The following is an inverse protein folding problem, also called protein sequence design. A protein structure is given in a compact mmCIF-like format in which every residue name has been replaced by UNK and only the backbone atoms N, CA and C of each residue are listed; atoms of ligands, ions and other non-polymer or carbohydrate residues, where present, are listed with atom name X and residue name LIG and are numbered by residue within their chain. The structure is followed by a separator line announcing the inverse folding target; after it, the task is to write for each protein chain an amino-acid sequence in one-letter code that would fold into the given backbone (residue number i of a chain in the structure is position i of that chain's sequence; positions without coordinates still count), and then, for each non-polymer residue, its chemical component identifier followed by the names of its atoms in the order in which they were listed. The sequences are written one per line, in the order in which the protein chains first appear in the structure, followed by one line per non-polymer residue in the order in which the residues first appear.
data_IF_445881701603
#
_entry.id   IF_445881701603
#
_cell.length_a   1.000
_cell.length_b   1.000
_cell.length_c   1.000
_cell.angle_alpha   90.00
_cell.angle_beta   90.00
_cell.angle_gamma   90.00
#
_symmetry.space_group_name_H-M   'P 1'
#
loop_
_entity.id
_entity.type
_entity.pdbx_description
1 polymer ?
#
# COMPACT_ATOMS: atom_id res chain seq x y z
N UNK A 1 -19.38 2.85 11.19
CA UNK A 1 -17.55 2.61 11.83
C UNK A 1 -17.23 3.61 11.34
N UNK A 2 -16.00 4.40 12.78
CA UNK A 2 -15.42 5.30 12.17
C UNK A 2 -14.50 4.53 11.19
N UNK A 3 -13.86 5.80 10.22
CA UNK A 3 -12.52 5.21 9.28
C UNK A 3 -11.48 5.26 10.16
N UNK A 4 -10.78 4.84 10.54
CA UNK A 4 -9.11 4.69 10.75
C UNK A 4 -9.27 4.36 12.65
N UNK A 5 -8.20 3.94 12.83
CA UNK A 5 -7.72 4.13 14.39
C UNK A 5 -7.09 5.24 15.30
N UNK A 6 -6.95 5.45 16.36
CA UNK A 6 -5.98 6.17 16.82
C UNK A 6 -4.57 5.70 17.51
N UNK A 7 -3.58 6.34 18.14
CA UNK A 7 -2.82 5.00 18.60
C UNK A 7 -2.91 4.70 19.56
N UNK A 8 -3.74 4.79 20.77
CA UNK A 8 -4.20 4.08 22.10
C UNK A 8 -5.38 3.25 21.52
N UNK A 9 -5.91 2.54 20.49
CA UNK A 9 -6.79 2.13 20.31
C UNK A 9 -6.00 0.35 19.88
N UNK A 10 -4.95 0.70 19.56
CA UNK A 10 -4.11 -0.93 19.33
C UNK A 10 -3.55 -1.73 20.49
N UNK A 11 -3.31 -2.73 20.31
CA UNK A 11 -2.50 -3.50 21.25
C UNK A 11 -1.42 -4.37 20.68
N UNK A 12 0.11 -4.87 21.06
CA UNK A 12 0.60 -5.25 20.68
C UNK A 12 0.12 -6.68 20.79
N UNK A 13 0.17 -7.90 19.36
CA UNK A 13 -0.01 -9.29 19.88
C UNK A 13 -2.08 -9.00 19.16
N UNK A 14 -2.52 -8.04 18.99
CA UNK A 14 -3.35 -8.15 18.49
C UNK A 14 -3.70 -8.73 16.81
N UNK A 15 -4.45 -9.22 16.30
CA UNK A 15 -4.63 -9.59 15.11
C UNK A 15 -5.82 -9.29 14.59
N UNK A 16 -5.78 -8.03 13.61
CA UNK A 16 -7.13 -6.99 12.95
C UNK A 16 -7.37 -8.14 11.45
N UNK A 17 -8.31 -8.80 11.29
CA UNK A 17 -9.09 -9.30 10.17
C UNK A 17 -9.39 -8.03 9.06
N UNK A 18 -9.04 -7.96 8.10
CA UNK A 18 -9.63 -6.87 6.92
C UNK A 18 -10.38 -7.85 6.22
N UNK A 19 -11.69 -6.58 5.79
CA UNK A 19 -12.61 -6.70 4.66
C UNK A 19 -13.02 -5.56 4.28
N UNK A 20 -13.51 -5.52 2.98
CA UNK A 20 -13.83 -6.85 2.52
C UNK A 20 -12.46 -7.65 1.71
N UNK A 21 -12.35 -8.58 1.21
CA UNK A 21 -11.65 -9.26 0.18
C UNK A 21 -11.96 -8.43 -1.44
N UNK A 22 -10.52 -8.54 -1.99
CA UNK A 22 -10.53 -8.27 -3.60
C UNK A 22 -10.16 -9.15 -4.40
N UNK A 23 -11.22 -9.61 -5.34
CA UNK A 23 -11.09 -10.38 -6.31
C UNK A 23 -9.96 -9.42 -7.72
N UNK A 24 -9.21 -9.72 -8.01
CA UNK A 24 -7.72 -9.20 -9.18
C UNK A 24 -8.36 -9.96 -10.18
N UNK A 25 -8.71 -8.81 -11.30
CA UNK A 25 -9.61 -8.82 -12.29
C UNK A 25 -8.40 -8.75 -13.66
N UNK A 26 -8.71 -8.75 -15.09
CA UNK A 26 -7.82 -8.40 -16.23
C UNK A 26 -7.50 -6.81 -16.00
N UNK A 27 -8.63 -6.01 -15.92
CA UNK A 27 -8.25 -4.51 -15.94
C UNK A 27 -7.29 -4.36 -15.04
N UNK A 28 -6.93 -4.74 -13.91
CA UNK A 28 -6.29 -4.45 -12.00
C UNK A 28 -4.50 -4.40 -13.21
N UNK A 29 -4.25 -5.99 -13.81
CA UNK A 29 -3.47 -6.21 -14.43
C UNK A 29 -2.58 -5.20 -15.48
N UNK A 30 -3.47 -4.99 -16.41
CA UNK A 30 -2.89 -4.75 -17.68
C UNK A 30 -3.32 -2.88 -17.43
N UNK A 31 -3.86 -2.15 -16.35
CA UNK A 31 -3.58 -0.84 -16.03
C UNK A 31 -2.36 -0.73 -14.79
N UNK A 32 -2.18 -1.79 -14.09
CA UNK A 32 -0.86 -1.79 -13.05
C UNK A 32 -0.30 -1.80 -14.17
N UNK A 33 0.24 -2.85 -14.83
CA UNK A 33 1.51 -2.91 -15.81
C UNK A 33 1.82 -1.67 -16.58
N UNK A 34 0.29 -1.21 -17.41
CA UNK A 34 0.76 0.07 -18.13
C UNK A 34 1.19 1.56 -17.04
N UNK A 35 0.69 1.56 -15.77
CA UNK A 35 1.45 2.47 -14.66
C UNK A 35 2.49 2.00 -14.39
N UNK A 36 2.82 1.42 -14.31
CA UNK A 36 4.82 0.90 -13.22
C UNK A 36 5.22 0.45 -14.67
N UNK A 37 5.27 1.11 -15.89
CA UNK A 37 6.07 0.51 -17.12
C UNK A 37 6.28 -1.25 -16.84
N UNK A 38 5.67 -1.97 -16.28
CA UNK A 38 5.93 -3.37 -15.87
C UNK A 38 5.85 -4.08 -17.48
N UNK A 39 7.00 -4.43 -18.34
CA UNK A 39 6.85 -4.88 -19.94
C UNK A 39 6.85 -6.35 -19.72
N UNK A 40 7.21 -7.06 -18.21
CA UNK A 40 7.30 -8.75 -18.42
C UNK A 40 6.49 -9.33 -19.36
N UNK A 41 6.52 -10.64 -20.10
CA UNK A 41 5.80 -11.41 -20.84
C UNK A 41 5.18 -12.24 -20.04
N UNK A 42 5.40 -12.34 -18.83
CA UNK A 42 4.90 -13.54 -17.86
C UNK A 42 3.84 -12.60 -17.20
N UNK A 43 3.57 -11.26 -17.70
CA UNK A 43 2.25 -10.46 -16.94
C UNK A 43 1.26 -10.25 -18.29
N UNK A 44 2.00 -10.24 -19.24
CA UNK A 44 0.96 -9.30 -20.38
C UNK A 44 1.00 -10.86 -21.53
N UNK A 45 1.50 -11.21 -21.87
CA UNK A 45 1.67 -12.13 -22.92
C UNK A 45 1.46 -13.72 -22.22
N UNK A 46 0.05 -14.19 -22.62
CA UNK A 46 -0.77 -15.19 -22.24
C UNK A 46 -0.17 -16.72 -22.94
N UNK A 47 0.33 -16.23 -24.42
CA UNK A 47 0.92 -17.66 -25.03
C UNK A 47 2.11 -17.79 -23.90
N UNK A 48 3.27 -16.62 -24.01
CA UNK A 48 4.21 -16.73 -23.43
C UNK A 48 4.40 -17.37 -21.85
N UNK A 49 3.28 -16.80 -21.30
CA UNK A 49 3.12 -17.41 -19.86
C UNK A 49 2.52 -19.13 -19.71
N UNK A 50 1.75 -19.17 -21.05
CA UNK A 50 1.49 -20.93 -20.98
C UNK A 50 2.67 -22.03 -21.95
N UNK A 51 3.38 -21.18 -22.43
CA UNK A 51 4.41 -22.16 -23.04
C UNK A 51 5.96 -22.10 -22.72
N UNK A 52 6.20 -21.19 -21.96
CA UNK A 52 7.42 -20.75 -21.72
C UNK A 52 7.80 -20.42 -20.06
N UNK A 53 7.02 -20.75 -19.20
CA UNK A 53 6.44 -20.52 -17.50
C UNK A 53 6.08 -22.15 -16.77
N UNK A 54 6.91 -22.37 -16.00
CA UNK A 54 6.20 -23.52 -14.88
C UNK A 54 4.68 -22.99 -14.56
N UNK A 55 4.09 -21.93 -14.74
CA UNK A 55 3.25 -21.44 -14.11
C UNK A 55 1.75 -21.80 -15.19
N UNK A 56 2.50 -22.06 -16.67
CA UNK A 56 1.30 -22.35 -17.43
C UNK A 56 -0.06 -21.14 -17.72
N UNK A 57 -0.10 -19.75 -16.87
CA UNK A 57 -1.01 -19.17 -17.28
C UNK A 57 -0.06 -18.04 -16.35
N UNK A 58 -0.75 -16.48 -16.67
CA UNK A 58 -0.49 -15.56 -16.53
C UNK A 58 -0.45 -15.14 -14.57
N UNK A 59 1.12 -14.46 -14.41
CA UNK A 59 1.45 -14.26 -13.27
C UNK A 59 0.59 -12.73 -12.86
N UNK A 60 0.01 -12.66 -12.19
CA UNK A 60 -0.48 -11.18 -11.39
C UNK A 60 1.05 -10.51 -10.84
N UNK A 61 0.84 -9.40 -11.51
CA UNK A 61 2.44 -8.43 -11.01
C UNK A 61 2.33 -8.43 -8.97
N UNK A 62 3.57 -8.46 -8.59
CA UNK A 62 3.78 -8.72 -7.05
C UNK A 62 3.46 -7.38 -6.49
N UNK A 63 3.85 -5.74 -7.03
CA UNK A 63 3.29 -5.23 -6.77
C UNK A 63 2.39 -4.74 -6.74
N UNK A 64 1.58 -5.21 -7.44
CA UNK A 64 -0.40 -4.93 -7.63
C UNK A 64 -0.80 -6.07 -5.69
N UNK A 65 -0.35 -7.50 -6.30
CA UNK A 65 -1.00 -7.82 -4.92
C UNK A 65 -0.16 -7.01 -3.58
N UNK A 66 1.36 -6.50 -3.47
CA UNK A 66 1.43 -5.92 -2.30
C UNK A 66 0.36 -4.35 -2.33
N UNK A 67 0.07 -3.63 -3.42
CA UNK A 67 -1.05 -2.32 -3.15
C UNK A 67 -2.19 -2.83 -2.73
N UNK A 68 -2.61 -3.73 -3.58
CA UNK A 68 -4.06 -4.35 -3.03
C UNK A 68 -4.06 -4.78 -1.18
N UNK A 69 -2.98 -5.71 -1.26
CA UNK A 69 -2.72 -5.72 0.53
C UNK A 69 -2.98 -4.47 1.24
N UNK A 70 -2.20 -3.69 1.23
CA UNK A 70 -1.88 -2.50 1.77
C UNK A 70 -3.32 -1.85 1.90
N UNK A 71 -3.55 -1.49 0.67
CA UNK A 71 -5.03 -1.05 0.81
C UNK A 71 -6.62 -1.43 1.46
N UNK A 72 -6.45 -2.83 1.35
CA UNK A 72 -7.18 -3.82 2.20
C UNK A 72 -7.20 -2.88 3.96
N UNK A 73 -5.48 -2.76 4.64
CA UNK A 73 -5.60 -2.16 5.67
C UNK A 73 -5.90 -1.06 6.30
N UNK A 74 -5.86 -0.40 4.84
CA UNK A 74 -6.49 1.53 4.98
C UNK A 74 -7.12 1.29 6.40
N UNK A 75 -8.87 1.14 5.87
CA UNK A 75 -9.78 1.40 6.81
C UNK A 75 -9.58 0.61 8.83
N UNK A 76 -8.75 -0.15 8.80
CA UNK A 76 -8.26 -0.77 9.93
C UNK A 76 -7.05 0.10 10.89
N UNK A 77 -5.57 0.05 9.92
CA UNK A 77 -5.05 0.49 10.20
C UNK A 77 -4.14 1.79 10.28
N UNK A 78 -4.43 2.45 9.11
CA UNK A 78 -3.84 3.33 8.65
C UNK A 78 -4.88 4.55 7.81
N UNK A 79 -6.21 4.65 8.00
CA UNK A 79 -7.15 5.82 7.69
C UNK A 79 -6.72 6.75 8.93
N UNK A 80 -6.10 6.89 10.12
CA UNK A 80 -5.76 7.81 10.30
C UNK A 80 -4.57 8.28 10.59
N UNK A 81 -3.82 7.80 9.65
CA UNK A 81 -1.94 7.70 9.71
C UNK A 81 -1.79 8.96 9.27
N UNK A 82 -0.76 9.86 10.32
CA UNK A 82 -0.33 10.67 9.42
C UNK A 82 0.66 10.66 8.39
N UNK A 83 1.09 9.73 8.21
CA UNK A 83 2.76 9.05 7.27
C UNK A 83 2.83 7.59 7.42
N UNK A 84 3.00 6.64 6.53
CA UNK A 84 3.38 5.51 6.39
C UNK A 84 5.34 6.08 6.43
N UNK A 85 6.02 5.53 7.87
CA UNK A 85 7.11 5.80 7.82
C UNK A 85 8.25 4.76 7.21
N UNK A 86 8.04 3.89 6.92
CA UNK A 86 8.60 2.42 6.29
C UNK A 86 7.68 1.06 6.58
N UNK A 87 8.29 0.68 5.12
CA UNK A 87 7.74 -0.88 4.46
C UNK A 87 8.76 -1.64 4.40
N UNK A 88 9.37 -2.91 4.82
CA UNK A 88 9.80 -3.27 5.01
C UNK A 88 9.55 -5.28 4.99
N UNK A 89 10.39 -6.04 4.33
CA UNK A 89 10.56 -7.41 4.54
C UNK A 89 9.21 -7.60 3.62
N UNK A 90 8.55 -7.47 2.35
CA UNK A 90 7.82 -7.80 1.59
C UNK A 90 8.41 -9.14 0.63
N UNK A 91 7.82 -9.87 0.88
CA UNK A 91 8.05 -11.55 0.74
C UNK A 91 6.97 -12.00 -0.38
N UNK A 92 7.15 -12.23 -1.70
CA UNK A 92 6.00 -13.00 -2.37
C UNK A 92 6.45 -14.96 -1.60
N UNK A 93 5.23 -15.15 -1.08
CA UNK A 93 5.12 -16.17 -0.68
C UNK A 93 4.77 -18.05 -1.82
N UNK A 94 3.70 -17.48 -2.38
CA UNK A 94 2.84 -17.78 -3.67
C UNK A 94 3.18 -17.02 -4.52
N UNK A 95 2.37 -17.58 -6.11
CA UNK A 95 1.97 -17.13 -6.87
C UNK A 95 0.55 -16.74 -7.31
N UNK A 96 0.35 -15.69 -7.44
CA UNK A 96 -1.25 -15.07 -7.53
C UNK A 96 -1.33 -15.05 -8.92
N UNK A 97 -2.53 -15.41 -9.26
CA UNK A 97 -3.27 -15.41 -10.82
C UNK A 97 -4.50 -14.64 -11.00
N UNK A 98 -4.70 -14.07 -12.35
CA UNK A 98 -6.13 -13.37 -12.09
C UNK A 98 -7.21 -13.97 -12.02
N UNK A 99 -8.07 -13.90 -11.05
CA UNK A 99 -9.36 -14.59 -10.49
C UNK A 99 -9.13 -14.75 -9.19
N UNK A 100 -8.10 -14.61 -8.66
CA UNK A 100 -7.92 -15.16 -7.25
C UNK A 100 -8.18 -13.85 -6.67
N UNK A 101 -9.34 -14.32 -5.56
CA UNK A 101 -9.45 -13.24 -4.13
C UNK A 101 -9.02 -12.85 -3.31
N UNK A 102 -8.12 -12.03 -2.72
CA UNK A 102 -7.40 -11.49 -1.69
C UNK A 102 -8.02 -11.33 -0.64
N UNK A 103 -7.47 -11.67 0.63
CA UNK A 103 -8.35 -11.41 2.19
C UNK A 103 -6.53 -11.14 2.72
N UNK A 104 -6.50 -10.07 3.23
CA UNK A 104 -5.92 -9.97 4.93
C UNK A 104 -5.77 -9.58 5.82
N UNK A 105 -4.87 -10.00 6.87
CA UNK A 105 -4.69 -9.76 8.24
C UNK A 105 -3.36 -9.13 8.63
N UNK A 106 -3.77 -8.22 9.59
CA UNK A 106 -2.50 -7.66 10.48
C UNK A 106 -2.39 -8.30 11.97
N UNK A 107 -0.96 -8.10 12.23
CA UNK A 107 -0.62 -8.54 13.45
C UNK A 107 -0.03 -7.40 14.30
N UNK A 108 -0.44 -6.63 14.93
CA UNK A 108 0.18 -5.84 15.75
C UNK A 108 1.40 -6.03 16.62
N UNK A 109 2.54 -5.71 15.68
CA UNK A 109 4.70 -5.95 16.06
C UNK A 109 4.89 -5.41 17.13
N UNK A 110 4.75 -3.65 17.33
CA UNK A 110 5.75 -2.96 18.31
C UNK A 110 4.41 -1.68 18.23
N UNK A 111 4.68 -0.74 19.22
CA UNK A 111 3.99 0.20 19.46
C UNK A 111 4.65 1.37 20.28
N UNK A 112 5.33 2.56 20.03
CA UNK A 112 6.01 3.61 20.04
C UNK A 112 6.10 4.75 20.21
N UNK A 113 5.77 5.12 21.66
CA UNK A 113 4.91 6.15 22.00
C UNK A 113 6.26 7.33 21.18
N UNK A 114 5.63 8.52 20.64
CA UNK A 114 6.53 10.14 20.59
C UNK A 114 7.29 10.63 21.57
N UNK A 115 8.20 11.31 21.89
CA UNK A 115 8.65 12.19 22.45
C UNK A 115 8.00 12.97 23.23
N UNK A 116 7.14 13.60 22.20
CA UNK A 116 5.94 14.61 22.08
C UNK A 116 4.68 14.27 22.73
N UNK A 117 4.77 13.07 23.11
CA UNK A 117 3.20 12.80 23.63
C UNK A 117 1.73 12.46 22.83
N UNK A 118 1.97 13.06 21.69
CA UNK A 118 0.76 13.44 21.11
C UNK A 118 0.58 12.42 19.75
N UNK A 119 1.77 11.73 19.46
CA UNK A 119 1.01 10.63 18.72
C UNK A 119 2.11 9.29 18.84
N UNK A 120 2.17 8.59 18.08
CA UNK A 120 3.15 7.36 18.29
C UNK A 120 3.36 6.28 17.01
N UNK A 121 3.74 4.98 16.94
CA UNK A 121 4.60 4.35 15.39
C UNK A 121 3.42 3.51 15.51
N UNK A 122 3.02 2.71 15.03
CA UNK A 122 2.39 1.31 15.35
C UNK A 122 2.85 0.72 13.79
N UNK A 123 3.87 -0.75 14.23
CA UNK A 123 4.50 -1.70 13.66
C UNK A 123 3.76 -3.15 13.35
N UNK A 124 2.96 -3.34 12.18
CA UNK A 124 2.29 -4.25 11.94
C UNK A 124 2.66 -5.32 10.69
N UNK A 125 2.53 -6.34 11.00
CA UNK A 125 2.92 -7.40 10.09
C UNK A 125 1.63 -7.66 9.07
N UNK A 126 1.51 -7.49 7.93
CA UNK A 126 0.44 -8.05 7.41
C UNK A 126 0.67 -9.42 6.81
N UNK A 127 -0.53 -10.40 6.50
CA UNK A 127 -0.45 -11.66 5.49
C UNK A 127 -1.58 -11.27 4.87
N UNK A 128 -1.02 -11.94 3.53
CA UNK A 128 -2.02 -11.69 2.40
C UNK A 128 -2.36 -12.87 1.84
N UNK A 129 -3.78 -13.80 2.25
CA UNK A 129 -3.94 -15.14 1.63
C UNK A 129 -5.22 -14.98 0.25
N UNK A 130 -4.77 -15.80 -0.18
CA UNK A 130 -5.74 -16.28 -1.85
C UNK A 130 -7.14 -16.45 -1.03
N UNK A 131 -8.47 -17.24 -1.68
CA UNK A 131 -9.63 -17.37 -1.03
C UNK A 131 -9.30 -19.17 -1.01
N UNK A 132 -8.16 -19.71 -1.46
CA UNK A 132 -8.06 -21.11 -0.83
C UNK A 132 -7.24 -21.19 0.46
N UNK A 133 -6.84 -19.79 1.16
CA UNK A 133 -6.12 -19.47 2.22
C UNK A 133 -4.57 -19.65 2.20
N UNK A 134 -4.12 -19.99 1.37
CA UNK A 134 -2.70 -20.02 1.10
C UNK A 134 -2.47 -18.94 1.07
N UNK A 135 -1.25 -18.59 1.93
CA UNK A 135 -0.53 -17.16 1.67
C UNK A 135 0.23 -16.97 1.09
N UNK A 136 -0.17 -15.96 0.04
CA UNK A 136 0.57 -15.24 -1.28
C UNK A 136 1.98 -14.03 -1.07
N UNK A 137 1.99 -13.44 -0.21
CA UNK A 137 2.49 -12.53 0.48
C UNK A 137 2.80 -11.93 1.80
N UNK A 138 2.97 -11.66 2.82
CA UNK A 138 3.91 -10.68 3.51
C UNK A 138 4.80 -9.92 3.07
N UNK A 139 4.04 -8.92 4.53
CA UNK A 139 5.51 -7.55 4.41
C UNK A 139 4.98 -6.82 5.81
N UNK A 140 5.94 -5.91 6.38
CA UNK A 140 5.93 -5.21 7.58
C UNK A 140 5.93 -3.66 7.36
N UNK A 141 4.91 -3.04 7.82
CA UNK A 141 5.01 -1.56 7.60
C UNK A 141 4.67 -0.85 9.06
N UNK A 142 5.71 0.24 9.24
CA UNK A 142 5.21 0.99 10.40
C UNK A 142 4.83 2.46 9.54
N UNK A 143 3.74 2.57 10.36
CA UNK A 143 2.58 3.85 10.06
C UNK A 143 2.75 5.22 11.88
N UNK A 144 2.41 6.28 11.15
CA UNK A 144 2.30 7.13 12.76
C UNK A 144 0.79 7.57 12.67
N UNK A 145 0.63 7.77 13.83
CA UNK A 145 -0.56 7.59 14.21
C UNK A 145 -0.75 8.95 14.96
N UNK A 146 -1.93 9.69 15.03
CA UNK A 146 -2.10 10.70 16.57
C UNK A 146 -2.42 9.83 17.31
N UNK A 147 -2.61 10.50 18.80
CA UNK A 147 -3.50 10.01 19.83
C UNK A 147 -4.74 10.94 19.72
N UNK A 148 -5.80 10.12 20.26
CA UNK A 148 -7.31 10.58 20.07
C UNK A 148 -7.20 12.60 20.46
N UNK A 149 -6.74 12.72 21.59
CA UNK A 149 -6.42 14.30 22.25
C UNK A 149 -5.80 15.01 21.51
N UNK A 150 -5.40 14.98 20.53
CA UNK A 150 -4.49 15.56 19.79
C UNK A 150 -4.71 15.55 18.00
N UNK A 151 -6.04 14.91 17.93
CA UNK A 151 -6.37 15.23 16.64
C UNK A 151 -6.92 16.23 16.56
N UNK A 152 -7.36 17.06 16.86
CA UNK A 152 -8.18 18.34 16.59
C UNK A 152 -7.04 19.40 16.00
N UNK A 153 -5.95 19.26 16.21
CA UNK A 153 -4.82 19.96 15.25
C UNK A 153 -4.48 19.87 14.05
N UNK A 154 -5.15 18.91 13.88
CA UNK A 154 -4.37 18.95 12.01
C UNK A 154 -6.16 19.12 11.56
N UNK A 155 -7.20 19.05 12.31
CA UNK A 155 -8.25 19.82 11.02
C UNK A 155 -9.00 20.83 11.32
N UNK A 156 -7.93 22.02 12.10
CA UNK A 156 -7.93 23.58 12.05
C UNK A 156 -6.63 24.42 11.19
N UNK A 157 -6.18 22.88 10.54
CA UNK A 157 -5.03 23.90 9.75
C UNK A 157 -5.73 24.44 8.65
N UNK A 158 -5.72 26.11 8.41
CA UNK A 158 -5.89 26.60 7.23
C UNK A 158 -5.11 26.46 6.33
N UNK A 159 -6.42 25.94 5.09
CA UNK A 159 -4.99 25.89 4.17
C UNK A 159 -3.80 26.49 4.00
N UNK A 160 -2.54 26.00 3.69
CA UNK A 160 -1.21 26.94 4.06
C UNK A 160 -1.41 28.10 2.86
N UNK A 161 -1.54 29.18 2.81
CA UNK A 161 -1.18 29.81 1.78
C UNK A 161 0.29 29.11 0.82
N UNK A 162 -0.64 29.71 -0.79
CA UNK A 162 0.87 29.19 -1.21
C UNK A 162 2.42 29.52 -1.39
N UNK A 163 3.05 29.04 -0.69
CA UNK A 163 4.71 29.56 -0.87
C UNK A 163 4.35 30.46 -2.42
N UNK A 164 4.97 31.89 -1.66
CA UNK A 164 5.37 32.87 -2.96
C UNK A 164 6.18 32.18 -3.96
N UNK A 165 5.97 31.86 -5.31
CA UNK A 165 6.77 31.50 -6.10
C UNK A 165 7.82 31.28 -6.02
N UNK A 166 8.96 30.53 -6.48
CA UNK A 166 10.29 30.38 -7.18
C UNK A 166 9.75 30.99 -8.56
N UNK A 167 10.88 32.14 -9.07
CA UNK A 167 10.68 32.81 -9.63
C UNK A 167 10.52 32.02 -11.42
N UNK A 168 9.94 32.03 -11.72
CA UNK A 168 10.41 31.30 -13.43
C UNK A 168 11.06 31.40 -13.75
N UNK A 169 11.84 30.76 -13.93
CA UNK A 169 13.57 31.43 -15.50
C UNK A 169 12.34 31.47 -16.59
N UNK A 170 12.33 32.09 -17.51
CA UNK A 170 11.88 32.34 -19.11
C UNK A 170 13.11 31.06 -19.38
N UNK A 171 12.12 30.43 -20.55
CA UNK A 171 12.95 29.80 -21.59
C UNK A 171 13.31 30.56 -22.62
N UNK A 172 15.01 30.62 -22.13
CA UNK A 172 15.61 31.44 -23.41
C UNK A 172 15.79 31.05 -24.63
N UNK A 173 15.01 31.98 -25.28
CA UNK A 173 15.20 32.29 -26.77
C UNK A 173 15.85 31.34 -27.62
N UNK A 174 15.51 30.05 -28.72
CA UNK A 174 16.21 29.30 -29.31
C UNK A 174 16.44 30.75 -30.71
N UNK A 175 17.71 30.40 -30.85
CA UNK A 175 18.19 30.62 -31.84
C UNK A 175 18.28 29.41 -32.81
N UNK A 176 17.99 30.28 -34.75
CA UNK A 176 17.61 29.36 -35.72
C UNK A 176 18.71 28.65 -35.96
N UNK A 177 19.12 27.09 -36.20
CA UNK A 177 20.14 26.52 -37.04
C UNK A 177 19.84 26.98 -38.55
N UNK A 178 20.68 27.89 -39.01
CA UNK A 178 21.13 27.35 -40.34
C UNK A 178 21.52 26.26 -40.99
#
# INVERSE_FOLDING_TARGET
MAYGRYFEEFSVGEVIKHWPGRTIGEADCTWFALLTMNQHPVHSDAHYAATQTQHGQRLVLGPLVFSIGIGMTVADVSGKAIANLEIEKITHDAPTFIGDTLYSESTVLALKESARGDRGTVTVETRVHNQRGERVMTFRRTALLPKRNHATLGEQSEPRAPRAGHPRTEPGSRTPLQ
#
